data_IF_676387907017
#
_entry.id   IF_676387907017
#
_cell.length_a   1.000
_cell.length_b   1.000
_cell.length_c   1.000
_cell.angle_alpha   90.00
_cell.angle_beta   90.00
_cell.angle_gamma   90.00
#
_symmetry.space_group_name_H-M   'P 1'
#
loop_
_entity.id
_entity.type
_entity.pdbx_description
1 polymer ?
#
# COMPACT_ATOMS: atom_id res chain seq x y z
N UNK A 1 18.73 23.86 4.94
CA UNK A 1 17.46 23.42 4.66
C UNK A 1 16.56 22.93 5.82
N UNK A 2 15.84 23.58 6.13
CA UNK A 2 15.09 22.88 7.32
C UNK A 2 13.68 21.60 6.54
N UNK A 3 13.13 20.54 7.32
CA UNK A 3 12.32 19.99 6.89
C UNK A 3 11.18 20.73 6.30
N UNK A 4 10.81 21.40 7.30
CA UNK A 4 9.93 22.30 6.17
C UNK A 4 10.02 23.06 4.95
N UNK A 5 11.11 23.70 4.68
CA UNK A 5 11.67 24.37 4.19
C UNK A 5 11.91 23.66 2.72
N UNK A 6 12.05 22.08 2.84
CA UNK A 6 12.29 21.46 1.90
C UNK A 6 10.60 20.76 1.62
N UNK A 7 9.64 20.82 2.14
CA UNK A 7 8.08 20.47 2.44
C UNK A 7 7.52 20.96 1.37
N UNK A 8 8.03 22.51 1.43
CA UNK A 8 7.45 24.00 0.83
C UNK A 8 7.96 23.87 -0.48
N UNK A 9 9.34 23.72 -1.23
CA UNK A 9 9.49 23.57 -2.07
C UNK A 9 9.13 21.73 -2.91
N UNK A 10 8.88 21.17 -2.20
CA UNK A 10 8.25 19.54 -3.24
C UNK A 10 6.99 20.16 -3.22
N UNK A 11 6.14 20.27 -2.42
CA UNK A 11 4.61 20.20 -2.08
C UNK A 11 3.67 21.76 -1.96
N UNK A 12 4.39 22.71 -1.65
CA UNK A 12 3.96 23.95 -1.40
C UNK A 12 2.82 24.20 -2.14
N UNK A 13 3.32 24.09 -3.88
CA UNK A 13 2.21 24.30 -4.71
C UNK A 13 1.00 23.77 -4.90
N UNK A 14 0.99 22.72 -4.15
CA UNK A 14 -0.13 22.12 -3.99
C UNK A 14 -1.85 23.02 -3.08
N UNK A 15 -0.74 23.82 -1.83
CA UNK A 15 -1.62 24.49 -0.94
C UNK A 15 -1.82 25.73 -1.35
N UNK A 16 -3.59 26.51 -1.25
CA UNK A 16 -3.72 27.91 -1.37
C UNK A 16 -3.30 28.77 -0.51
N UNK A 17 -3.47 28.07 1.01
CA UNK A 17 -3.24 28.91 2.21
C UNK A 17 -2.28 28.39 2.81
N UNK A 18 -1.86 29.67 3.84
CA UNK A 18 -0.59 28.73 4.61
C UNK A 18 -1.36 28.22 5.82
N UNK A 19 -2.36 28.35 6.20
CA UNK A 19 -3.05 27.32 7.38
C UNK A 19 -3.08 25.68 6.57
N UNK A 20 -3.64 25.73 5.36
CA UNK A 20 -3.51 24.32 4.62
C UNK A 20 -2.14 23.77 4.28
N UNK A 21 -1.24 24.62 3.88
CA UNK A 21 0.56 23.63 4.01
C UNK A 21 0.71 23.87 5.46
N UNK A 22 0.48 24.66 6.22
CA UNK A 22 0.92 23.96 7.98
C UNK A 22 0.37 22.75 8.09
N UNK A 23 -0.85 22.76 8.18
CA UNK A 23 -1.85 21.53 8.70
C UNK A 23 -1.48 20.26 7.74
N UNK A 24 -1.12 20.60 6.34
CA UNK A 24 -0.07 19.20 5.92
C UNK A 24 0.84 18.55 6.14
N UNK A 25 2.10 19.81 6.63
CA UNK A 25 2.97 19.45 6.88
C UNK A 25 2.88 18.73 8.19
N UNK A 26 1.57 19.38 9.42
CA UNK A 26 1.76 18.60 10.36
C UNK A 26 1.19 16.86 10.09
N UNK A 27 0.87 16.54 9.21
CA UNK A 27 0.21 15.59 9.03
C UNK A 27 1.76 14.54 8.22
N UNK A 28 2.92 14.87 7.91
CA UNK A 28 3.64 14.91 7.06
C UNK A 28 4.74 14.56 8.51
N UNK A 29 4.76 15.48 9.67
CA UNK A 29 5.74 15.22 10.46
C UNK A 29 4.92 13.92 11.86
N UNK A 30 3.60 13.84 11.92
CA UNK A 30 3.24 12.84 12.68
C UNK A 30 3.47 11.52 12.28
N UNK A 31 3.42 11.46 10.80
CA UNK A 31 3.72 10.06 9.95
C UNK A 31 5.52 9.96 10.20
N UNK A 32 6.23 11.11 10.07
CA UNK A 32 7.92 10.71 10.30
C UNK A 32 8.16 10.56 11.75
N UNK A 33 7.19 11.05 12.77
CA UNK A 33 7.30 10.58 14.29
C UNK A 33 6.50 9.04 14.50
N UNK A 34 5.70 8.19 13.45
CA UNK A 34 5.07 6.83 13.67
C UNK A 34 3.95 7.64 14.88
N UNK A 35 3.32 8.24 14.59
CA UNK A 35 1.72 9.10 15.17
C UNK A 35 1.19 8.84 13.70
N UNK A 36 -0.34 7.93 14.25
CA UNK A 36 -1.21 7.62 13.48
C UNK A 36 -2.07 9.11 12.73
N UNK A 37 -2.13 9.48 11.90
CA UNK A 37 -3.01 10.57 11.41
C UNK A 37 -4.42 9.85 11.92
N UNK A 38 -5.75 10.94 11.61
CA UNK A 38 -6.69 10.38 12.20
C UNK A 38 -7.38 10.33 10.53
N UNK A 39 -8.46 9.90 10.79
CA UNK A 39 -9.44 9.73 9.56
C UNK A 39 -9.77 10.98 8.99
N UNK A 40 -10.31 11.95 9.51
CA UNK A 40 -10.53 13.23 9.04
C UNK A 40 -9.36 13.92 7.96
N UNK A 41 -8.23 13.21 8.67
CA UNK A 41 -6.65 14.25 8.29
C UNK A 41 -6.15 12.95 6.74
N UNK A 42 -6.33 11.59 6.96
CA UNK A 42 -6.68 10.57 5.90
C UNK A 42 -7.07 10.74 4.34
N UNK A 43 -8.39 11.45 5.26
CA UNK A 43 -9.62 12.10 4.05
C UNK A 43 -8.84 13.20 3.03
N UNK A 44 -8.85 14.48 3.60
CA UNK A 44 -7.81 15.34 3.24
C UNK A 44 -6.58 15.14 2.38
N UNK A 45 -6.00 14.47 3.07
CA UNK A 45 -4.36 13.70 2.35
C UNK A 45 -4.89 13.10 1.01
N UNK A 46 -6.13 12.66 0.76
CA UNK A 46 -6.68 11.55 -0.32
C UNK A 46 -6.95 12.42 -1.21
N UNK A 47 -7.54 13.48 -0.91
CA UNK A 47 -7.94 14.68 -1.92
C UNK A 47 -8.93 13.38 -2.72
N UNK A 48 -9.85 12.89 -2.59
CA UNK A 48 -10.41 12.10 -3.57
C UNK A 48 -12.38 12.23 -3.02
N UNK A 49 -13.11 12.43 -4.29
CA UNK A 49 -14.50 12.66 -4.43
C UNK A 49 -15.35 11.84 -3.72
N UNK A 50 -15.08 10.20 -3.35
CA UNK A 50 -15.40 9.25 -3.28
C UNK A 50 -14.73 8.85 -1.15
N UNK A 51 -15.48 10.14 -0.52
CA UNK A 51 -15.43 9.91 1.00
C UNK A 51 -15.47 8.71 1.51
N UNK A 52 -16.78 8.21 0.91
CA UNK A 52 -16.88 6.68 2.01
C UNK A 52 -16.24 5.13 1.60
N UNK A 53 -15.79 5.40 0.70
CA UNK A 53 -14.58 4.30 0.11
C UNK A 53 -13.17 4.69 1.23
N UNK A 54 -12.90 6.15 0.98
CA UNK A 54 -11.40 6.24 1.84
C UNK A 54 -11.33 6.01 3.01
N UNK A 55 -12.38 6.44 3.75
CA UNK A 55 -12.81 6.34 5.56
C UNK A 55 -12.85 4.58 5.50
N UNK A 56 -13.39 3.51 4.62
CA UNK A 56 -13.52 2.20 5.07
C UNK A 56 -12.09 1.48 4.76
N UNK A 57 -11.21 1.85 3.58
CA UNK A 57 -9.91 1.85 3.47
C UNK A 57 -9.11 2.35 4.96
N UNK A 58 -9.58 3.64 5.39
CA UNK A 58 -8.61 4.25 6.81
C UNK A 58 -9.07 3.06 7.90
N UNK A 59 -9.93 2.64 8.06
CA UNK A 59 -10.53 1.43 9.29
C UNK A 59 -9.70 0.67 8.91
N UNK A 60 -9.72 -0.15 7.51
CA UNK A 60 -8.53 -1.14 7.18
C UNK A 60 -7.54 -1.16 7.68
N UNK A 61 -6.93 0.25 7.47
CA UNK A 61 -5.37 0.43 7.68
C UNK A 61 -5.27 0.27 9.35
N UNK A 62 -6.06 1.10 9.56
CA UNK A 62 -6.23 1.24 11.06
C UNK A 62 -6.12 -0.35 11.77
N UNK A 63 -7.38 -0.88 11.33
CA UNK A 63 -6.61 -2.95 12.04
C UNK A 63 -5.62 -3.50 11.94
N UNK A 64 -4.85 -3.19 10.57
CA UNK A 64 -3.62 -3.44 10.45
C UNK A 64 -2.48 -3.14 11.30
N UNK A 65 -2.54 -1.73 11.55
CA UNK A 65 -1.99 -1.05 13.07
C UNK A 65 -2.04 -1.61 14.16
N UNK A 66 -3.55 -1.70 14.49
CA UNK A 66 -3.68 -2.33 16.07
C UNK A 66 -3.33 -4.27 15.67
N UNK A 67 -2.99 -4.80 14.48
CA UNK A 67 -1.87 -5.81 14.66
C UNK A 67 -0.78 -6.17 14.65
N UNK A 68 -0.54 -5.12 14.51
CA UNK A 68 1.02 -4.44 14.31
C UNK A 68 1.56 -5.16 12.87
N UNK A 69 0.48 -5.13 12.11
CA UNK A 69 1.18 -5.59 10.61
C UNK A 69 1.42 -4.46 9.75
N UNK A 70 0.91 -3.31 9.96
CA UNK A 70 1.24 -1.88 9.42
C UNK A 70 2.09 -1.04 10.62
N UNK A 71 2.87 -0.11 10.67
CA UNK A 71 3.44 0.80 11.21
C UNK A 71 2.21 2.13 11.12
N UNK A 72 2.17 2.78 11.86
CA UNK A 72 1.27 3.99 11.74
C UNK A 72 1.36 5.63 10.60
N UNK A 73 3.25 5.25 10.70
CA UNK A 73 3.09 5.88 9.60
C UNK A 73 3.66 5.78 8.41
N UNK A 74 3.02 4.69 8.10
CA UNK A 74 2.57 3.97 6.85
C UNK A 74 1.15 4.13 6.03
N UNK A 75 0.14 4.42 7.28
CA UNK A 75 -1.21 4.91 6.67
C UNK A 75 -0.84 5.93 5.81
N UNK A 76 -0.37 6.99 6.09
CA UNK A 76 0.11 7.85 5.58
C UNK A 76 0.17 7.80 3.74
N UNK A 77 1.34 7.41 3.90
CA UNK A 77 1.36 6.65 2.72
C UNK A 77 0.49 6.38 1.16
N UNK A 78 -0.89 5.19 1.97
CA UNK A 78 -1.92 5.57 1.67
C UNK A 78 -2.59 6.40 0.97
N UNK A 79 -2.78 7.33 1.53
CA UNK A 79 -3.45 8.53 1.40
C UNK A 79 -2.56 9.21 0.08
N UNK A 80 -1.41 9.39 0.64
CA UNK A 80 -0.68 10.60 -0.17
C UNK A 80 -0.57 9.95 -1.59
N UNK A 81 0.02 8.95 -1.66
CA UNK A 81 0.23 7.63 -2.91
C UNK A 81 -1.26 7.14 -3.49
N UNK A 82 -2.01 7.29 -2.94
CA UNK A 82 -3.55 7.17 -3.24
C UNK A 82 -3.55 5.61 -3.74
N UNK A 83 -3.06 4.78 -2.71
CA UNK A 83 -2.58 3.42 -3.07
C UNK A 83 -4.11 2.91 -2.35
N UNK A 84 -4.68 1.84 -2.77
CA UNK A 84 -6.37 0.81 -2.79
C UNK A 84 -6.99 1.76 -2.31
N UNK A 85 -7.14 2.98 -2.49
CA UNK A 85 -8.35 3.82 -2.27
C UNK A 85 -9.60 3.53 -2.54
N UNK A 86 -9.40 3.05 -3.89
CA UNK A 86 -11.03 2.81 -4.54
C UNK A 86 -11.98 1.26 -3.98
N UNK A 87 -11.15 0.03 -2.95
CA UNK A 87 -10.79 -1.19 -2.60
C UNK A 87 -10.70 -1.01 -1.57
N UNK A 88 -11.02 -1.30 -0.65
CA UNK A 88 -10.96 -1.73 0.56
C UNK A 88 -10.45 -2.64 1.46
N UNK A 89 -11.11 -3.79 0.08
CA UNK A 89 -10.64 -5.08 0.33
C UNK A 89 -9.45 -5.29 -0.37
N UNK A 90 -8.76 -4.86 -1.27
CA UNK A 90 -7.22 -4.71 -1.64
C UNK A 90 -6.78 -4.14 -0.03
N UNK A 91 -6.69 -3.79 0.81
CA UNK A 91 -5.61 -4.10 1.96
C UNK A 91 -5.64 -5.41 2.48
N UNK A 92 -4.89 -6.06 2.09
CA UNK A 92 -3.98 -7.36 2.50
C UNK A 92 -2.84 -7.60 2.82
N UNK A 93 -2.56 -8.28 3.75
CA UNK A 93 -1.53 -8.76 4.27
C UNK A 93 -0.97 -9.82 4.40
N UNK A 94 0.31 -10.10 3.93
CA UNK A 94 1.01 -11.66 4.55
C UNK A 94 2.27 -11.43 5.09
N UNK A 95 2.72 -12.40 5.87
CA UNK A 95 3.52 -12.67 7.03
C UNK A 95 4.76 -12.98 6.08
N UNK A 96 6.14 -12.63 6.13
CA UNK A 96 7.07 -12.83 5.31
C UNK A 96 8.27 -13.41 5.81
N UNK A 97 8.20 -13.17 7.15
CA UNK A 97 9.26 -13.25 7.77
C UNK A 97 8.85 -12.94 9.58
N UNK A 98 8.86 -13.98 11.06
CA UNK A 98 8.25 -13.54 11.98
C UNK A 98 8.12 -12.16 12.48
N UNK A 99 7.20 -11.48 12.26
CA UNK A 99 6.94 -10.20 12.97
C UNK A 99 6.64 -9.75 11.73
N UNK A 100 6.87 -9.30 10.83
CA UNK A 100 7.25 -9.16 9.51
C UNK A 100 6.21 -9.14 8.32
N UNK A 101 5.23 -8.01 8.19
CA UNK A 101 4.07 -8.15 7.05
C UNK A 101 4.35 -7.58 6.04
N UNK A 102 3.82 -7.39 4.81
CA UNK A 102 3.95 -6.72 3.64
C UNK A 102 2.57 -7.00 3.38
N UNK A 103 2.40 -5.21 3.45
CA UNK A 103 0.59 -5.00 2.56
C UNK A 103 0.80 -4.59 1.50
N UNK A 104 -0.56 -4.91 0.68
CA UNK A 104 -0.86 -4.57 -0.82
C UNK A 104 -0.90 -2.89 -0.69
N UNK A 105 -0.34 -2.14 -1.83
CA UNK A 105 -0.17 -0.86 -2.23
C UNK A 105 -0.70 -1.05 -3.68
N UNK A 106 -0.97 -1.61 -4.17
CA UNK A 106 -1.48 -1.93 -5.95
C UNK A 106 -3.04 -2.11 -6.27
N UNK A 107 -3.78 -0.77 -6.76
CA UNK A 107 -5.12 -0.79 -6.69
C UNK A 107 -6.03 -1.94 -8.21
N UNK A 108 -4.86 -2.34 -8.38
CA UNK A 108 -5.74 -2.62 -10.22
C UNK A 108 -5.87 -4.21 -10.33
N UNK A 109 -7.16 -5.06 -10.30
CA UNK A 109 -6.98 -6.21 -9.98
C UNK A 109 -6.68 -6.75 -11.10
N UNK A 110 -5.70 -8.04 -11.50
CA UNK A 110 -5.71 -8.76 -12.62
C UNK A 110 -6.13 -10.18 -12.58
N UNK A 111 -6.26 -10.52 -14.39
CA UNK A 111 -7.09 -12.01 -14.29
C UNK A 111 -5.77 -12.85 -13.96
N UNK A 112 -6.23 -14.07 -13.33
CA UNK A 112 -5.19 -15.38 -12.58
C UNK A 112 -4.32 -15.48 -14.44
N UNK A 113 -4.87 -15.92 -15.14
CA UNK A 113 -3.75 -15.65 -16.22
C UNK A 113 -2.73 -14.87 -16.40
N UNK A 114 -3.29 -13.87 -16.63
CA UNK A 114 -2.56 -12.94 -16.86
C UNK A 114 -1.29 -12.72 -15.45
N UNK A 115 -1.39 -13.06 -14.58
CA UNK A 115 -0.53 -13.11 -13.18
C UNK A 115 0.17 -14.02 -13.22
N UNK A 116 -0.24 -15.29 -13.73
CA UNK A 116 0.25 -16.58 -14.28
C UNK A 116 1.39 -16.14 -14.90
N UNK A 117 1.22 -15.76 -16.30
CA UNK A 117 2.43 -15.47 -17.46
C UNK A 117 2.92 -14.19 -16.44
N UNK A 118 2.90 -13.13 -15.78
CA UNK A 118 3.71 -12.65 -15.69
C UNK A 118 4.87 -13.31 -14.53
N UNK A 119 4.38 -14.17 -13.78
CA UNK A 119 5.56 -14.66 -12.66
C UNK A 119 6.08 -15.45 -13.30
N UNK A 120 5.59 -16.30 -14.25
CA UNK A 120 6.37 -17.38 -14.81
C UNK A 120 7.69 -16.35 -16.15
N UNK A 121 7.36 -15.31 -16.82
CA UNK A 121 8.36 -14.86 -17.47
C UNK A 121 9.25 -13.91 -16.44
N UNK A 122 8.93 -13.58 -15.12
CA UNK A 122 10.04 -12.92 -14.51
C UNK A 122 10.73 -13.67 -13.64
N UNK A 123 10.39 -14.60 -13.47
CA UNK A 123 10.59 -15.82 -12.11
C UNK A 123 11.53 -16.94 -12.46
N UNK A 124 11.02 -17.56 -13.70
CA UNK A 124 11.00 -18.49 -14.75
C UNK A 124 10.43 -19.94 -13.86
N UNK A 125 9.54 -19.63 -13.14
CA UNK A 125 8.21 -20.16 -12.43
C UNK A 125 7.67 -21.25 -13.55
N UNK A 126 7.30 -22.45 -13.68
CA UNK A 126 6.45 -23.82 -14.24
C UNK A 126 5.22 -22.79 -14.59
N UNK A 127 5.00 -22.62 -15.54
CA UNK A 127 3.22 -21.68 -15.51
C UNK A 127 2.02 -22.87 -14.77
N UNK A 128 2.14 -24.32 -15.40
CA UNK A 128 1.28 -25.10 -14.95
C UNK A 128 1.49 -25.69 -13.40
N UNK A 129 2.15 -25.02 -12.96
CA UNK A 129 1.90 -24.95 -11.39
C UNK A 129 2.11 -24.07 -10.35
N UNK A 130 1.63 -23.30 -11.10
CA UNK A 130 1.69 -21.50 -10.60
C UNK A 130 -0.13 -21.76 -10.01
N UNK A 131 -0.39 -21.46 -9.10
CA UNK A 131 -1.73 -21.43 -8.60
C UNK A 131 -1.78 -19.92 -7.95
N UNK A 132 -2.60 -18.98 -8.29
CA UNK A 132 -2.62 -17.30 -7.84
C UNK A 132 -3.71 -17.89 -6.47
N UNK A 133 -3.60 -17.47 -5.38
CA UNK A 133 -4.00 -17.21 -4.56
C UNK A 133 -4.83 -16.04 -4.13
N UNK A 134 -5.90 -15.79 -3.64
CA UNK A 134 -6.70 -14.02 -3.14
C UNK A 134 -6.44 -13.46 -4.49
N UNK A 135 -6.47 -12.18 -4.54
CA UNK A 135 -7.25 -11.23 -5.90
C UNK A 135 -5.47 -10.89 -6.17
N UNK A 136 -5.13 -11.04 -7.72
CA UNK A 136 -3.49 -10.79 -7.52
C UNK A 136 -3.44 -8.89 -8.26
N UNK A 137 -2.83 -8.31 -7.79
CA UNK A 137 -3.25 -6.94 -8.00
C UNK A 137 -1.56 -6.31 -8.42
N UNK A 138 -1.48 -5.00 -9.54
CA UNK A 138 -0.80 -5.05 -10.25
C UNK A 138 -0.95 -3.30 -11.38
N UNK A 139 0.01 -2.45 -10.73
CA UNK A 139 0.05 -0.82 -11.09
C UNK A 139 0.73 -0.35 -12.39
N UNK A 140 2.16 -1.06 -12.43
CA UNK A 140 3.16 -0.65 -13.28
C UNK A 140 4.58 -1.67 -13.42
N UNK A 141 5.13 -1.77 -13.81
CA UNK A 141 6.50 -2.94 -14.39
C UNK A 141 6.81 -3.56 -12.87
N UNK A 142 6.98 -2.71 -12.13
CA UNK A 142 7.57 -3.07 -10.70
C UNK A 142 6.49 -2.52 -10.06
N UNK A 143 5.40 -2.81 -10.24
CA UNK A 143 4.51 -2.36 -8.93
C UNK A 143 3.28 -3.57 -9.38
N UNK A 144 3.43 -4.58 -8.27
CA UNK A 144 2.28 -5.71 -8.03
C UNK A 144 2.18 -6.12 -6.74
N UNK A 145 1.49 -7.18 -6.67
CA UNK A 145 1.05 -7.26 -5.40
C UNK A 145 0.58 -8.94 -5.65
N UNK A 146 0.73 -10.14 -5.67
CA UNK A 146 0.74 -11.71 -6.36
C UNK A 146 1.22 -12.46 -5.59
N UNK A 147 -0.08 -13.32 -4.87
CA UNK A 147 0.29 -14.04 -3.25
C UNK A 147 0.32 -15.73 -4.73
N UNK A 148 0.33 -16.52 -4.59
CA UNK A 148 1.10 -17.75 -5.00
C UNK A 148 1.33 -18.91 -4.72
N UNK A 149 0.92 -19.79 -5.12
CA UNK A 149 1.56 -21.53 -4.39
C UNK A 149 2.63 -21.84 -5.88
N UNK A 150 3.54 -22.20 -5.34
CA UNK A 150 4.78 -23.03 -6.19
C UNK A 150 5.45 -23.70 -5.84
N UNK A 151 5.13 -25.52 -6.51
CA UNK A 151 6.25 -26.45 -6.12
C UNK A 151 6.36 -26.75 -4.23
N UNK A 152 5.04 -26.60 -3.52
CA UNK A 152 4.69 -27.05 -2.17
C UNK A 152 5.22 -25.32 -1.28
N UNK A 153 5.32 -24.49 -1.78
CA UNK A 153 5.83 -23.05 -0.84
C UNK A 153 4.74 -21.83 -2.02
N UNK A 154 4.62 -21.31 -0.52
CA UNK A 154 3.76 -19.81 -0.49
C UNK A 154 4.55 -18.92 -1.24
N UNK A 155 4.00 -18.15 -2.24
CA UNK A 155 5.70 -17.19 -2.39
C UNK A 155 4.38 -15.87 -2.80
N UNK A 156 5.09 -14.72 -2.38
CA UNK A 156 5.00 -13.06 -2.74
C UNK A 156 5.42 -12.31 -3.50
N UNK A 157 5.05 -12.25 -4.64
CA UNK A 157 5.41 -11.23 -5.49
C UNK A 157 5.56 -10.08 -5.68
N UNK A 158 6.09 -8.98 -4.75
CA UNK A 158 5.83 -7.65 -3.98
C UNK A 158 6.78 -6.21 -4.51
N UNK A 159 6.48 -5.41 -5.44
CA UNK A 159 7.54 -4.47 -6.10
C UNK A 159 8.79 -5.20 -6.24
N UNK A 160 8.83 -5.79 -7.36
CA UNK A 160 9.63 -6.37 -7.85
C UNK A 160 10.90 -7.53 -7.13
N UNK A 161 10.11 -7.52 -5.99
CA UNK A 161 10.88 -8.76 -5.34
C UNK A 161 10.15 -10.08 -4.62
N UNK A 162 10.75 -11.01 -4.39
CA UNK A 162 10.25 -12.34 -4.43
C UNK A 162 10.13 -12.55 -2.96
N UNK A 163 9.42 -13.16 -2.11
CA UNK A 163 9.05 -13.54 -0.65
C UNK A 163 8.31 -15.24 -0.42
N UNK A 164 9.30 -15.68 0.54
CA UNK A 164 8.47 -16.74 0.91
C UNK A 164 7.05 -15.79 2.37
N UNK A 165 6.00 -16.54 1.61
CA UNK A 165 5.05 -16.58 2.88
C UNK A 165 5.07 -17.24 3.88
N UNK A 166 4.45 -17.33 4.87
CA UNK A 166 4.67 -18.20 6.01
C UNK A 166 3.01 -18.58 6.38
N UNK A 167 2.37 -19.33 6.80
CA UNK A 167 1.43 -19.69 7.34
C UNK A 167 1.13 -19.74 8.61
#
# INVERSE_FOLDING_TARGET
MTDFEKFIHDRGWEFKTEESLKAAYDRLWKCQHNILITKEEFVIEANKPTERTVEAVYDALVALVNDKKLRASEVYSYAHFKWCLDDPKAIVAYQTEPNKWLVNNCGTEVTEDAAIIAVNSEWGFEASRIRIIGIPYYDATDYQFIRFNCAHMTWLWKNGNLYQVYE
#
